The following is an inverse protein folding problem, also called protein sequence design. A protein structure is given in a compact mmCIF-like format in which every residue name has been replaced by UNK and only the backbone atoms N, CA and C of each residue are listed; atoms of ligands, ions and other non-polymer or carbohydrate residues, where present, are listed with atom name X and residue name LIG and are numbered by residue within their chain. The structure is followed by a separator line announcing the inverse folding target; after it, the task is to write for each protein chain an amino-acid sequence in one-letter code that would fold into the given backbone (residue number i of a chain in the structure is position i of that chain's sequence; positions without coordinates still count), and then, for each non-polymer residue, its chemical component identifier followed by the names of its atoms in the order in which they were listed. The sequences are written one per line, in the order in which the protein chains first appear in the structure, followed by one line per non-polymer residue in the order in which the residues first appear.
data_IF_385643028946
#
_entry.id   IF_385643028946
#
_cell.length_a   1.000
_cell.length_b   1.000
_cell.length_c   1.000
_cell.angle_alpha   90.00
_cell.angle_beta   90.00
_cell.angle_gamma   90.00
#
_symmetry.space_group_name_H-M   'P 1'
#
loop_
_entity.id
_entity.type
_entity.pdbx_description
1 polymer ?
#
# COMPACT_ATOMS: atom_id res chain seq x y z
N UNK A 1 -23.28 -18.44 -1.65
CA UNK A 1 -24.62 -17.51 -0.75
C UNK A 1 -24.14 -16.22 -1.47
N UNK A 2 -24.96 -15.79 -2.39
CA UNK A 2 -24.48 -14.22 -3.19
C UNK A 2 -25.08 -13.06 -2.14
N UNK A 3 -24.36 -12.30 -1.31
CA UNK A 3 -24.43 -11.54 0.11
C UNK A 3 -25.55 -10.20 -0.20
N UNK A 4 -26.67 -10.50 0.10
CA UNK A 4 -28.18 -9.45 -0.44
C UNK A 4 -27.51 -7.92 0.32
N UNK A 5 -27.84 -7.02 -0.78
CA UNK A 5 -27.66 -5.62 -0.77
C UNK A 5 -28.60 -5.04 0.40
N UNK A 6 -27.85 -4.14 1.34
CA UNK A 6 -28.11 -3.32 2.65
C UNK A 6 -28.38 -2.27 1.89
N UNK A 7 -29.14 -1.61 2.33
CA UNK A 7 -29.42 0.15 1.37
C UNK A 7 -28.74 1.18 1.92
N UNK A 8 -28.35 1.94 1.13
CA UNK A 8 -27.35 2.75 0.95
C UNK A 8 -27.65 4.39 1.89
N UNK A 9 -26.51 3.83 3.35
CA UNK A 9 -26.42 5.72 3.87
C UNK A 9 -25.54 6.40 2.99
N UNK A 10 -26.20 7.35 2.83
CA UNK A 10 -25.59 8.36 2.47
C UNK A 10 -24.53 9.03 3.18
N UNK A 11 -23.22 8.65 2.44
CA UNK A 11 -21.79 9.27 2.92
C UNK A 11 -22.36 10.59 2.41
N UNK A 12 -22.01 11.47 3.64
CA UNK A 12 -21.28 13.09 2.92
C UNK A 12 -20.40 13.02 2.06
N UNK A 13 -20.80 13.55 0.58
CA UNK A 13 -20.20 13.30 -0.89
C UNK A 13 -18.85 13.24 -0.61
N UNK A 14 -18.69 11.98 -1.05
CA UNK A 14 -16.88 11.41 -1.23
C UNK A 14 -16.25 12.06 -1.47
N UNK A 15 -16.67 13.08 -2.81
CA UNK A 15 -15.49 14.32 -3.07
C UNK A 15 -15.09 14.87 -2.50
N UNK A 16 -15.88 15.28 -1.07
CA UNK A 16 -14.98 16.18 0.11
C UNK A 16 -14.21 14.95 0.63
N UNK A 17 -13.92 13.61 1.17
CA UNK A 17 -12.97 12.90 1.96
C UNK A 17 -11.84 12.68 1.27
N UNK A 18 -11.87 12.42 -0.37
CA UNK A 18 -10.48 12.34 -1.50
C UNK A 18 -10.17 13.92 -1.64
N UNK A 19 -11.00 14.59 -1.21
CA UNK A 19 -10.33 15.82 -0.88
C UNK A 19 -9.02 16.33 -0.44
N UNK A 20 -9.20 15.33 0.75
CA UNK A 20 -8.25 15.23 2.36
C UNK A 20 -7.28 14.07 1.88
N UNK A 21 -7.57 13.23 1.02
CA UNK A 21 -6.71 12.22 1.32
C UNK A 21 -5.91 12.10 -0.06
N UNK A 22 -5.08 12.74 -0.24
CA UNK A 22 -3.69 12.86 -1.09
C UNK A 22 -3.83 12.38 -2.53
N UNK A 23 -3.74 13.53 -3.07
CA UNK A 23 -3.14 13.98 -4.14
C UNK A 23 -2.91 15.00 -4.07
N UNK A 24 -2.12 14.99 -2.71
CA UNK A 24 -0.63 16.18 -2.76
C UNK A 24 0.49 15.19 -2.63
N UNK A 25 1.29 14.94 -3.89
CA UNK A 25 2.84 14.50 -4.23
C UNK A 25 3.35 15.02 -2.61
N UNK A 26 2.94 16.67 -2.25
CA UNK A 26 3.83 16.61 -0.85
C UNK A 26 2.59 16.47 -0.06
N UNK A 27 1.88 15.60 0.47
CA UNK A 27 1.08 15.12 1.85
C UNK A 27 1.31 13.43 1.87
N UNK A 28 1.62 13.16 0.55
CA UNK A 28 2.44 11.68 0.30
C UNK A 28 3.48 11.94 0.78
N UNK A 29 4.06 12.79 0.50
CA UNK A 29 5.90 12.71 1.15
C UNK A 29 5.58 13.31 2.87
N UNK A 30 4.82 14.12 2.88
CA UNK A 30 4.71 14.30 4.85
C UNK A 30 4.15 13.01 5.28
N UNK A 31 3.52 11.92 4.85
CA UNK A 31 3.73 10.74 5.70
C UNK A 31 4.95 9.11 5.56
N UNK A 32 5.35 9.91 4.57
CA UNK A 32 6.58 9.38 4.43
C UNK A 32 7.88 10.22 5.40
N UNK A 33 8.09 11.01 4.96
CA UNK A 33 8.86 12.16 5.91
C UNK A 33 8.82 12.39 6.91
N UNK A 34 7.75 12.27 7.78
CA UNK A 34 7.79 12.03 8.83
C UNK A 34 8.35 10.34 9.83
N UNK A 35 8.45 9.64 8.51
CA UNK A 35 9.23 8.48 9.28
C UNK A 35 10.87 8.46 8.96
N UNK A 36 11.05 8.81 7.71
CA UNK A 36 12.48 9.43 7.79
C UNK A 36 13.36 10.38 8.65
N UNK A 37 12.55 11.27 9.14
CA UNK A 37 13.10 12.30 9.93
C UNK A 37 13.61 12.11 11.33
N UNK A 38 12.71 11.24 11.55
CA UNK A 38 12.58 10.56 13.31
C UNK A 38 13.81 9.46 13.68
N UNK A 39 14.30 8.36 11.65
CA UNK A 39 15.71 7.81 12.20
C UNK A 39 16.50 8.13 11.93
N UNK A 40 16.53 9.42 11.14
CA UNK A 40 18.04 9.68 10.52
C UNK A 40 18.28 10.26 12.17
N UNK A 41 18.26 10.78 13.33
CA UNK A 41 18.72 11.38 14.42
C UNK A 41 19.07 11.06 15.92
N UNK A 42 19.26 9.57 15.37
CA UNK A 42 19.86 8.87 16.66
C UNK A 42 21.24 8.32 16.27
N UNK A 43 22.60 8.55 16.36
CA UNK A 43 23.74 7.88 16.18
C UNK A 43 23.94 6.73 15.11
N UNK A 44 24.72 7.29 14.16
CA UNK A 44 25.67 7.05 13.66
C UNK A 44 26.24 5.25 13.32
N UNK A 45 25.57 4.65 12.13
CA UNK A 45 26.69 3.29 11.41
C UNK A 45 26.47 3.47 10.15
N UNK A 46 27.00 3.53 9.54
CA UNK A 46 27.50 3.31 8.03
C UNK A 46 26.88 1.63 8.16
N UNK A 47 26.30 1.38 7.01
CA UNK A 47 25.96 -0.03 6.71
C UNK A 47 25.36 -0.06 5.32
N UNK A 48 25.66 -0.43 4.29
CA UNK A 48 25.10 -1.19 2.65
C UNK A 48 24.12 -1.65 3.58
N UNK A 49 22.64 -1.32 3.32
CA UNK A 49 21.95 -2.31 3.56
C UNK A 49 21.11 -2.86 2.58
N UNK A 50 21.86 -3.97 2.05
CA UNK A 50 21.31 -5.43 1.74
C UNK A 50 19.81 -5.24 2.41
N UNK A 51 19.21 -4.87 1.33
CA UNK A 51 17.54 -6.00 1.84
C UNK A 51 18.23 -6.96 3.17
N UNK A 52 17.20 -6.70 4.11
CA UNK A 52 17.54 -8.12 5.07
C UNK A 52 17.23 -8.94 4.19
N UNK A 53 18.04 -10.09 4.57
CA UNK A 53 17.32 -11.40 3.77
C UNK A 53 15.74 -11.61 4.05
N UNK A 54 15.18 -12.14 3.06
CA UNK A 54 13.67 -12.38 3.71
C UNK A 54 13.36 -13.37 4.60
N UNK A 55 14.14 -13.65 5.11
CA UNK A 55 13.59 -14.67 6.50
C UNK A 55 11.80 -14.90 6.57
N UNK A 56 11.84 -15.86 6.03
CA UNK A 56 9.92 -16.69 5.52
C UNK A 56 10.04 -17.35 6.95
N UNK A 57 11.20 -18.02 7.18
CA UNK A 57 10.58 -19.32 8.71
C UNK A 57 11.76 -19.09 9.70
N UNK A 58 10.97 -19.12 10.68
CA UNK A 58 11.67 -19.45 11.60
C UNK A 58 11.50 -20.50 13.01
N UNK A 59 12.34 -21.08 13.71
CA UNK A 59 11.80 -22.43 13.96
C UNK A 59 11.40 -21.38 15.93
N UNK A 60 10.46 -21.28 16.34
CA UNK A 60 9.73 -20.80 17.60
C UNK A 60 10.41 -21.58 18.57
N UNK A 61 10.98 -22.63 18.89
CA UNK A 61 11.37 -22.70 19.77
C UNK A 61 12.64 -21.88 20.59
N UNK A 62 12.92 -21.24 19.31
CA UNK A 62 14.28 -20.57 19.74
C UNK A 62 13.93 -18.79 20.58
N UNK A 63 12.60 -18.60 20.32
CA UNK A 63 11.79 -17.38 20.68
C UNK A 63 11.77 -17.67 22.40
N UNK A 64 12.16 -16.73 22.80
CA UNK A 64 12.26 -16.47 24.09
C UNK A 64 10.70 -16.26 24.56
N UNK A 65 10.06 -16.74 25.75
CA UNK A 65 8.71 -16.17 26.23
C UNK A 65 8.29 -14.92 26.24
N UNK A 66 7.72 -14.02 25.49
CA UNK A 66 7.48 -12.98 25.71
C UNK A 66 8.41 -11.53 24.57
N UNK A 67 9.17 -12.46 23.82
CA UNK A 67 9.75 -11.74 23.39
C UNK A 67 9.18 -12.07 21.62
N UNK A 68 9.48 -10.62 20.86
CA UNK A 68 8.84 -10.83 19.64
C UNK A 68 9.99 -10.44 18.74
N UNK A 69 10.32 -11.52 17.73
CA UNK A 69 10.70 -11.56 16.91
C UNK A 69 10.20 -11.20 15.25
N UNK A 70 10.95 -10.20 13.95
CA UNK A 70 10.69 -9.36 12.93
C UNK A 70 10.86 -11.11 11.90
N UNK A 71 10.33 -11.28 11.14
CA UNK A 71 10.57 -11.85 9.93
C UNK A 71 10.22 -10.68 8.45
N UNK A 72 10.17 -10.85 7.38
CA UNK A 72 9.90 -10.39 6.16
C UNK A 72 9.39 -11.20 5.13
N UNK A 73 8.15 -10.64 4.56
CA UNK A 73 7.63 -11.15 3.74
C UNK A 73 7.12 -10.12 2.74
N UNK A 74 7.24 -10.36 1.52
CA UNK A 74 7.33 -9.27 0.48
C UNK A 74 7.88 -7.68 0.81
N UNK A 75 9.47 -7.54 1.60
CA UNK A 75 9.54 -6.51 2.41
C UNK A 75 9.22 -5.99 3.21
N UNK A 76 7.85 -6.96 3.96
CA UNK A 76 7.13 -6.20 4.78
C UNK A 76 7.46 -6.65 6.23
N UNK A 77 7.39 -6.28 7.17
CA UNK A 77 7.72 -6.76 8.87
C UNK A 77 6.85 -7.64 9.04
N UNK A 78 6.66 -9.23 9.49
CA UNK A 78 6.21 -9.53 9.81
C UNK A 78 6.31 -10.57 11.34
N UNK A 79 5.50 -9.81 12.46
CA UNK A 79 6.04 -10.18 13.42
C UNK A 79 5.52 -11.15 14.56
N UNK A 80 6.29 -12.46 14.90
CA UNK A 80 6.23 -13.16 16.00
C UNK A 80 6.49 -13.48 17.02
N UNK A 81 4.90 -13.60 17.33
CA UNK A 81 5.35 -13.08 19.40
C UNK A 81 4.99 -14.13 20.36
N UNK A 82 5.79 -14.55 21.12
CA UNK A 82 5.82 -16.11 22.08
C UNK A 82 5.03 -15.36 23.16
N UNK A 83 3.32 -15.90 23.40
CA UNK A 83 2.63 -15.21 25.00
C UNK A 83 3.40 -16.27 26.02
N UNK A 84 2.87 -15.71 27.06
CA UNK A 84 3.12 -16.13 27.82
C UNK A 84 1.70 -16.87 28.49
N UNK A 85 1.80 -17.98 29.57
CA UNK A 85 0.31 -18.75 29.76
C UNK A 85 -0.52 -18.17 30.39
N UNK A 86 -0.54 -16.82 31.14
CA UNK A 86 -0.81 -16.32 31.42
C UNK A 86 -2.27 -15.69 30.53
N UNK A 87 -1.10 -14.63 29.41
CA UNK A 87 -2.16 -14.53 28.59
C UNK A 87 -2.73 -15.04 27.76
N UNK A 88 -2.13 -16.48 27.29
CA UNK A 88 -2.94 -17.15 26.96
C UNK A 88 -4.71 -17.67 27.71
N UNK A 89 -4.56 -17.62 28.85
CA UNK A 89 -5.72 -18.24 29.81
C UNK A 89 -6.55 -16.42 30.19
N UNK A 90 -6.03 -15.40 29.54
CA UNK A 90 -6.68 -14.27 29.41
C UNK A 90 -7.34 -14.17 28.46
N UNK A 91 -7.05 -14.17 27.49
CA UNK A 91 -7.65 -14.31 25.66
C UNK A 91 -8.48 -15.49 25.64
N UNK A 92 -8.30 -16.40 26.91
CA UNK A 92 -9.55 -18.17 26.47
C UNK A 92 -10.76 -17.32 27.17
N UNK A 93 -10.48 -16.21 28.18
CA UNK A 93 -11.89 -15.56 28.92
C UNK A 93 -12.74 -14.82 28.25
N UNK A 94 -11.84 -13.89 27.30
CA UNK A 94 -12.21 -12.92 26.35
C UNK A 94 -13.01 -13.13 25.01
N UNK A 95 -14.31 -12.43 25.07
CA UNK A 95 -15.23 -12.59 24.07
C UNK A 95 -15.00 -11.79 23.40
N UNK A 96 -14.73 -12.08 21.97
CA UNK A 96 -13.79 -10.80 20.99
C UNK A 96 -14.75 -10.28 20.30
N UNK A 97 -15.04 -9.00 19.97
CA UNK A 97 -16.07 -8.34 19.26
C UNK A 97 -15.62 -8.61 17.61
N UNK A 98 -16.43 -8.98 16.49
CA UNK A 98 -16.33 -9.42 15.40
C UNK A 98 -16.28 -8.17 14.82
N UNK A 99 -15.60 -7.38 13.71
CA UNK A 99 -15.53 -6.55 12.97
C UNK A 99 -17.13 -7.10 11.65
N UNK A 100 -17.93 -5.74 11.70
CA UNK A 100 -18.80 -5.99 10.81
C UNK A 100 -18.35 -6.48 9.29
N UNK A 101 -18.90 -7.30 8.86
CA UNK A 101 -18.67 -8.17 7.22
C UNK A 101 -18.32 -6.87 6.25
N UNK A 102 -19.05 -5.81 6.35
CA UNK A 102 -19.01 -4.62 5.43
C UNK A 102 -17.17 -3.59 5.59
N UNK A 103 -16.81 -3.52 6.67
CA UNK A 103 -15.21 -3.44 7.79
C UNK A 103 -14.46 -3.83 6.80
N UNK A 104 -14.52 -5.48 7.30
CA UNK A 104 -13.78 -6.56 6.93
C UNK A 104 -13.39 -6.54 5.03
N UNK A 105 -14.90 -6.03 4.56
CA UNK A 105 -14.28 -6.18 3.00
C UNK A 105 -13.63 -4.52 2.50
N UNK A 106 -13.85 -3.44 3.77
CA UNK A 106 -13.33 -2.53 2.94
C UNK A 106 -11.86 -2.19 3.26
N UNK A 107 -11.20 -3.43 4.35
CA UNK A 107 -10.30 -3.43 4.76
C UNK A 107 -9.25 -3.93 3.71
N UNK A 108 -10.04 -5.12 3.21
CA UNK A 108 -9.14 -5.86 2.51
C UNK A 108 -8.99 -5.01 0.85
N UNK A 109 -10.13 -4.20 0.93
CA UNK A 109 -9.92 -3.25 -0.63
C UNK A 109 -8.80 -2.46 -0.11
N UNK A 110 -8.71 -1.63 0.65
CA UNK A 110 -7.35 -1.00 0.80
C UNK A 110 -6.27 -1.67 0.97
N UNK A 111 -5.97 -2.65 1.14
CA UNK A 111 -4.87 -3.61 0.81
C UNK A 111 -4.68 -4.04 -1.30
N UNK A 112 -5.80 -4.28 -1.71
CA UNK A 112 -6.02 -4.40 -2.75
C UNK A 112 -5.42 -3.05 -3.66
N UNK A 113 -6.07 -1.95 -3.27
CA UNK A 113 -5.72 -1.11 -4.12
C UNK A 113 -4.07 -0.40 -4.20
N UNK A 114 -3.29 -1.17 -3.12
CA UNK A 114 -2.22 -0.34 -2.92
C UNK A 114 -1.14 -1.36 -3.06
N UNK A 115 -1.84 -3.01 -2.64
CA UNK A 115 -0.36 -3.92 -2.70
C UNK A 115 -1.34 -5.16 -3.92
N UNK A 116 -2.33 -4.83 -4.31
CA UNK A 116 -3.29 -5.56 -5.77
C UNK A 116 -3.85 -6.99 -5.07
N UNK A 117 -5.03 -7.42 -5.72
CA UNK A 117 -5.49 -8.44 -5.10
C UNK A 117 -5.22 -9.94 -5.00
N UNK A 118 -4.45 -10.17 -5.59
CA UNK A 118 -3.28 -11.06 -5.02
C UNK A 118 -2.96 -11.43 -3.29
N UNK A 119 -2.15 -10.14 -3.52
CA UNK A 119 -1.40 -9.69 -2.02
C UNK A 119 -3.41 -9.80 -0.79
N UNK A 120 -3.73 -9.32 -1.08
CA UNK A 120 -5.71 -9.24 -0.17
C UNK A 120 -5.80 -10.38 -0.01
N UNK A 121 -5.94 -10.99 -1.06
CA UNK A 121 -6.55 -12.65 -1.19
C UNK A 121 -5.64 -13.14 -0.08
N UNK A 122 -4.14 -13.28 0.06
CA UNK A 122 -3.31 -14.27 0.86
C UNK A 122 -3.38 -13.46 2.48
N UNK A 123 -4.01 -12.02 2.37
CA UNK A 123 -4.35 -11.48 3.75
C UNK A 123 -5.41 -11.89 3.97
N UNK A 124 -6.36 -12.20 3.36
CA UNK A 124 -7.44 -12.37 3.75
C UNK A 124 -7.65 -14.19 3.64
N UNK A 125 -6.46 -15.09 3.51
CA UNK A 125 -6.57 -16.42 3.63
C UNK A 125 -6.38 -16.51 5.19
N UNK A 126 -5.32 -15.85 5.43
CA UNK A 126 -4.45 -15.84 6.67
C UNK A 126 -4.65 -15.64 7.87
N UNK A 127 -5.76 -14.38 7.32
CA UNK A 127 -6.98 -13.55 8.69
C UNK A 127 -7.87 -14.51 9.08
N UNK A 128 -9.02 -13.89 8.31
CA UNK A 128 -10.11 -14.63 7.88
C UNK A 128 -10.87 -15.89 8.73
N UNK A 129 -9.89 -17.21 9.02
CA UNK A 129 -10.23 -18.13 9.78
C UNK A 129 -9.67 -18.16 11.22
N UNK A 130 -8.57 -17.26 11.13
CA UNK A 130 -8.48 -16.96 12.58
C UNK A 130 -9.10 -15.49 13.67
N UNK A 131 -9.80 -14.73 12.84
CA UNK A 131 -10.49 -13.28 13.01
C UNK A 131 -11.19 -13.91 13.94
N UNK A 132 -11.92 -14.62 14.17
CA UNK A 132 -13.36 -14.53 14.99
C UNK A 132 -12.44 -15.22 15.90
N UNK A 133 -11.32 -15.69 15.74
CA UNK A 133 -11.18 -16.95 17.66
C UNK A 133 -10.57 -16.34 18.32
N UNK A 134 -10.66 -16.68 19.65
CA UNK A 134 -10.24 -16.08 20.71
C UNK A 134 -8.75 -15.79 21.03
N UNK A 135 -7.45 -16.61 20.34
CA UNK A 135 -6.44 -16.50 20.14
C UNK A 135 -5.64 -15.57 18.75
N UNK A 136 -6.75 -15.49 17.63
CA UNK A 136 -6.17 -15.23 16.44
C UNK A 136 -5.20 -16.01 16.11
N UNK A 137 -4.96 -17.05 16.54
CA UNK A 137 -3.47 -17.90 16.17
C UNK A 137 -3.56 -19.83 15.81
N UNK A 138 -3.13 -20.15 14.71
CA UNK A 138 -3.02 -21.07 14.77
C UNK A 138 -2.34 -21.79 16.35
N UNK A 139 -1.62 -21.81 16.58
CA UNK A 139 -0.75 -21.72 17.97
C UNK A 139 -1.46 -21.23 19.14
N UNK A 140 -1.51 -21.33 20.13
CA UNK A 140 -2.08 -20.88 21.19
C UNK A 140 -0.96 -19.56 22.15
N UNK A 141 0.37 -20.21 21.76
CA UNK A 141 1.67 -20.09 22.20
C UNK A 141 2.29 -18.66 21.49
N UNK A 142 2.25 -18.83 20.09
CA UNK A 142 2.46 -17.69 19.44
C UNK A 142 1.64 -16.76 18.80
N UNK A 143 1.71 -15.32 18.09
CA UNK A 143 1.34 -14.74 17.62
C UNK A 143 2.05 -14.89 16.57
N UNK A 144 1.34 -14.60 14.80
CA UNK A 144 1.51 -14.38 13.97
C UNK A 144 1.37 -12.93 13.50
N UNK A 145 1.50 -11.88 12.96
CA UNK A 145 0.61 -10.96 12.29
C UNK A 145 1.89 -9.78 11.63
N UNK A 146 0.98 -9.34 10.53
CA UNK A 146 1.60 -7.82 9.71
C UNK A 146 2.14 -7.31 10.48
N UNK A 147 3.21 -6.79 10.91
CA UNK A 147 3.74 -5.37 11.30
C UNK A 147 3.58 -4.44 10.71
N UNK A 148 2.67 -4.22 10.29
CA UNK A 148 2.02 -2.77 9.28
C UNK A 148 0.79 -1.98 9.40
N UNK A 149 0.15 -1.12 10.28
CA UNK A 149 -0.86 -0.60 10.14
C UNK A 149 -1.63 -0.49 9.10
N UNK A 150 -3.10 -0.81 9.16
CA UNK A 150 -3.65 -1.36 8.08
C UNK A 150 -4.09 -0.02 6.96
N UNK A 151 -4.24 1.11 7.80
CA UNK A 151 -4.49 2.64 7.16
C UNK A 151 -3.04 3.03 6.44
N UNK A 152 -2.54 3.05 8.08
CA UNK A 152 -0.75 4.50 7.44
C UNK A 152 0.33 3.81 6.75
N UNK A 153 0.47 1.97 6.66
CA UNK A 153 1.47 1.59 6.62
C UNK A 153 2.68 1.36 6.81
N UNK A 154 2.63 1.85 8.46
CA UNK A 154 3.33 2.40 9.67
C UNK A 154 4.05 1.00 10.48
N UNK A 155 5.25 1.04 10.38
CA UNK A 155 5.63 -0.08 11.05
C UNK A 155 5.44 0.05 12.70
N UNK A 156 4.73 -1.20 13.01
CA UNK A 156 3.81 -1.64 14.28
C UNK A 156 5.52 -1.86 15.35
N UNK A 157 5.03 -1.14 16.37
CA UNK A 157 6.20 -1.48 17.50
C UNK A 157 5.97 -2.32 18.54
N UNK A 158 6.63 -3.35 19.41
CA UNK A 158 6.60 -3.88 20.70
C UNK A 158 6.91 -2.43 21.93
N UNK A 159 6.47 -2.78 22.83
CA UNK A 159 5.96 -1.97 24.23
C UNK A 159 6.04 -2.69 25.10
N UNK A 160 7.48 -3.09 25.60
CA UNK A 160 7.91 -4.19 26.72
C UNK A 160 6.78 -4.02 27.62
N UNK A 161 7.37 -2.76 28.39
CA UNK A 161 6.62 -2.60 29.59
C UNK A 161 4.88 -2.32 30.11
N UNK A 162 4.09 -2.50 28.79
CA UNK A 162 3.15 -2.86 28.50
C UNK A 162 2.52 -3.70 28.10
N UNK A 163 3.57 -4.84 27.79
CA UNK A 163 3.36 -5.79 26.63
C UNK A 163 1.97 -5.64 25.25
N UNK A 164 2.53 -4.63 24.92
CA UNK A 164 1.50 -3.96 23.48
C UNK A 164 2.12 -3.94 22.29
N UNK A 165 1.06 -4.17 21.50
CA UNK A 165 1.89 -3.44 19.86
C UNK A 165 1.29 -1.82 19.78
N UNK A 166 2.16 -1.48 19.45
CA UNK A 166 1.42 0.13 19.08
C UNK A 166 2.26 0.72 17.75
N UNK A 167 1.13 1.36 16.96
CA UNK A 167 1.35 1.88 15.49
C UNK A 167 1.89 3.65 16.09
N UNK A 168 2.64 3.70 15.70
CA UNK A 168 3.42 5.08 16.65
C UNK A 168 3.18 6.32 15.26
N UNK A 169 1.94 5.80 14.49
CA UNK A 169 1.79 7.58 13.47
C UNK A 169 0.37 7.70 14.05
N UNK A 170 -0.61 6.40 14.34
CA UNK A 170 -1.77 6.96 15.01
C UNK A 170 -2.27 6.86 16.38
N UNK A 171 -1.09 6.28 17.21
CA UNK A 171 -1.16 6.27 18.68
C UNK A 171 -1.81 4.42 18.99
N UNK A 172 -2.77 3.93 17.82
CA UNK A 172 -3.62 2.70 18.10
C UNK A 172 -2.86 1.58 18.77
N UNK A 173 -3.28 1.28 19.72
CA UNK A 173 -2.81 0.06 20.83
C UNK A 173 -3.34 -1.13 20.41
N UNK A 174 -2.46 -2.25 19.92
CA UNK A 174 -2.84 -3.47 19.72
C UNK A 174 -2.59 -4.71 20.81
N UNK A 175 -3.51 -5.46 21.18
CA UNK A 175 -2.98 -6.34 22.14
C UNK A 175 -2.28 -7.73 22.00
N UNK A 176 -1.94 -8.61 22.76
CA UNK A 176 -1.07 -9.81 22.00
C UNK A 176 -1.77 -10.82 21.38
N UNK A 177 -2.75 -10.20 20.92
CA UNK A 177 -3.91 -11.49 20.14
C UNK A 177 -4.11 -10.68 18.54
N UNK A 178 -3.19 -8.83 18.63
CA UNK A 178 -2.91 -7.88 17.33
C UNK A 178 -4.19 -7.39 17.42
N UNK A 179 -5.38 -7.40 18.25
CA UNK A 179 -6.68 -6.57 18.50
C UNK A 179 -6.22 -5.18 18.63
N UNK A 180 -7.27 -4.33 18.04
CA UNK A 180 -7.47 -3.11 19.06
C UNK A 180 -8.11 -2.97 20.33
N UNK A 181 -7.03 -2.59 21.44
CA UNK A 181 -7.20 -2.08 22.60
C UNK A 181 -7.75 -0.69 23.22
N UNK A 182 -6.88 0.06 22.48
CA UNK A 182 -7.46 1.39 22.14
C UNK A 182 -7.34 1.70 20.74
N UNK A 183 -8.80 1.77 20.40
CA UNK A 183 -8.67 2.54 19.22
C UNK A 183 -8.71 4.02 18.94
N UNK A 184 -8.16 4.57 18.06
CA UNK A 184 -7.95 6.23 17.42
C UNK A 184 -9.04 6.63 16.09
N UNK A 185 -9.52 7.54 16.30
CA UNK A 185 -10.69 8.03 15.35
C UNK A 185 -9.45 7.58 13.76
N UNK A 186 -8.17 7.54 14.05
CA UNK A 186 -7.31 7.13 12.75
C UNK A 186 -7.62 5.62 12.41
N UNK A 187 -7.27 4.98 13.31
CA UNK A 187 -6.95 3.25 12.64
C UNK A 187 -8.55 2.09 13.52
N UNK A 188 -9.05 1.20 12.54
CA UNK A 188 -10.39 1.19 12.95
C UNK A 188 -10.14 -0.66 12.45
N UNK A 189 -9.09 -1.08 12.27
CA UNK A 189 -8.75 -2.57 11.94
C UNK A 189 -8.03 -3.16 12.81
N UNK A 190 -8.10 -4.00 13.24
CA UNK A 190 -7.06 -5.31 13.99
C UNK A 190 -5.94 -5.66 12.96
N UNK A 191 -4.34 -6.14 14.08
CA UNK A 191 -3.54 -6.16 12.33
C UNK A 191 -3.51 -7.87 11.99
N UNK A 192 -3.39 -7.13 10.88
CA UNK A 192 -3.56 -8.44 9.72
C UNK A 192 -2.74 -9.40 9.98
N UNK A 193 -3.48 -10.81 9.61
CA UNK A 193 -2.19 -11.69 10.06
C UNK A 193 -2.34 -12.28 8.51
N UNK A 194 -0.43 -12.45 8.10
CA UNK A 194 -0.40 -13.63 7.06
C UNK A 194 -0.62 -15.39 7.06
N UNK A 195 -0.67 -15.61 5.77
CA UNK A 195 -0.81 -16.98 5.54
C UNK A 195 0.38 -17.50 6.14
N UNK A 196 0.25 -18.37 7.01
CA UNK A 196 1.32 -19.03 7.73
C UNK A 196 1.26 -20.46 7.77
N UNK A 197 1.85 -21.44 7.99
CA UNK A 197 1.87 -23.43 8.56
C UNK A 197 3.40 -22.94 9.53
N UNK A 198 2.79 -24.50 10.56
CA UNK A 198 3.49 -24.61 11.47
C UNK A 198 4.06 -26.40 10.74
N UNK A 199 5.56 -26.71 10.81
CA UNK A 199 5.89 -28.29 10.75
C UNK A 199 6.61 -28.55 12.55
N UNK A 200 5.99 -28.93 13.29
CA UNK A 200 6.37 -28.87 14.51
C UNK A 200 6.34 -27.31 15.04
N UNK A 201 7.74 -27.31 15.29
CA UNK A 201 8.03 -25.75 15.87
C UNK A 201 8.27 -24.62 14.80
N UNK A 202 9.17 -25.27 13.80
CA UNK A 202 9.51 -24.80 12.72
C UNK A 202 7.88 -23.49 11.55
N UNK A 203 8.21 -22.68 12.20
CA UNK A 203 7.25 -21.53 11.19
C UNK A 203 7.21 -21.43 9.89
N UNK A 204 6.46 -21.32 8.95
CA UNK A 204 6.83 -20.56 7.92
C UNK A 204 5.68 -19.56 7.31
N UNK A 205 6.11 -18.68 6.73
CA UNK A 205 5.48 -17.43 6.26
C UNK A 205 4.88 -17.55 5.16
N UNK A 206 3.93 -16.71 4.22
CA UNK A 206 3.86 -16.07 3.27
C UNK A 206 2.98 -17.44 1.91
N UNK A 207 3.55 -17.01 0.97
CA UNK A 207 3.52 -18.42 0.21
C UNK A 207 4.06 -19.29 0.07
N UNK A 208 5.39 -19.56 0.69
CA UNK A 208 5.66 -20.80 0.95
C UNK A 208 5.01 -21.45 2.13
N UNK A 209 3.94 -21.00 2.60
CA UNK A 209 3.18 -21.67 3.74
C UNK A 209 1.76 -22.08 2.73
N UNK A 210 1.66 -21.85 1.81
CA UNK A 210 0.00 -21.94 1.29
C UNK A 210 0.28 -22.30 0.00
N UNK A 211 0.29 -23.34 -1.07
CA UNK A 211 0.23 -23.64 -2.36
C UNK A 211 -0.95 -23.05 -3.73
N UNK A 212 -2.13 -22.59 -2.93
CA UNK A 212 -2.73 -22.03 -3.88
C UNK A 212 -4.11 -21.17 -2.87
N UNK A 213 -4.30 -20.22 -2.94
CA UNK A 213 -5.09 -19.37 -2.80
C UNK A 213 -5.53 -18.51 -3.86
N UNK A 214 -7.36 -18.52 -3.73
CA UNK A 214 -8.27 -18.67 -4.75
C UNK A 214 -7.73 -16.42 -4.68
N UNK A 215 -7.66 -16.28 -5.93
CA UNK A 215 -7.43 -14.50 -5.67
C UNK A 215 -8.87 -14.19 -6.30
N UNK A 216 -9.17 -13.28 -4.93
CA UNK A 216 -10.50 -12.76 -5.06
C UNK A 216 -10.40 -10.56 -5.82
N UNK A 217 -11.38 -10.94 -6.59
CA UNK A 217 -11.76 -9.85 -6.99
C UNK A 217 -12.32 -8.32 -6.17
N UNK A 218 -11.70 -7.52 -5.43
CA UNK A 218 -11.74 -6.55 -4.95
C UNK A 218 -12.57 -5.54 -5.07
N UNK A 219 -12.31 -5.25 -6.66
CA UNK A 219 -12.88 -3.99 -7.56
C UNK A 219 -14.53 -3.37 -6.98
N UNK A 220 -14.94 -2.62 -6.80
CA UNK A 220 -16.13 -2.38 -6.80
C UNK A 220 -16.79 -2.54 -8.21
N UNK A 221 -18.21 -2.25 -8.55
CA UNK A 221 -18.85 -3.03 -9.56
C UNK A 221 -18.87 -1.15 -10.14
N UNK A 222 -17.80 -0.75 -10.95
CA UNK A 222 -17.21 0.26 -11.61
C UNK A 222 -17.67 1.24 -12.11
N UNK A 223 -18.90 0.21 -13.24
CA UNK A 223 -19.72 0.66 -14.46
C UNK A 223 -21.26 0.85 -13.59
N UNK A 224 -21.61 0.27 -12.38
CA UNK A 224 -22.86 0.67 -11.73
C UNK A 224 -22.79 1.86 -10.78
N UNK A 225 -21.31 2.17 -10.72
CA UNK A 225 -21.38 3.50 -9.95
C UNK A 225 -21.99 4.70 -10.29
N UNK A 226 -22.51 5.54 -9.71
CA UNK A 226 -23.46 6.70 -9.31
C UNK A 226 -22.16 7.83 -9.88
N UNK A 227 -21.35 7.52 -10.76
CA UNK A 227 -20.36 8.48 -10.95
C UNK A 227 -20.37 8.93 -12.14
N UNK A 228 -19.49 10.32 -12.35
CA UNK A 228 -18.98 10.43 -13.91
C UNK A 228 -17.58 9.56 -14.43
N UNK A 229 -18.15 9.04 -15.91
CA UNK A 229 -17.48 7.78 -16.42
C UNK A 229 -15.71 8.77 -16.60
N UNK A 230 -15.41 9.51 -16.37
CA UNK A 230 -14.11 10.15 -16.48
C UNK A 230 -13.86 9.46 -14.95
N UNK A 231 -14.61 9.60 -14.30
CA UNK A 231 -13.98 8.82 -12.68
C UNK A 231 -13.74 7.29 -12.47
N UNK A 232 -14.94 6.83 -13.56
CA UNK A 232 -15.16 5.70 -13.55
C UNK A 232 -13.83 5.02 -14.24
N UNK A 233 -12.81 5.97 -14.95
CA UNK A 233 -12.00 5.71 -15.88
C UNK A 233 -10.84 5.63 -14.90
N UNK A 234 -10.54 6.85 -14.00
CA UNK A 234 -9.72 6.33 -13.03
C UNK A 234 -9.92 5.34 -12.17
N UNK A 235 -11.09 4.59 -12.11
CA UNK A 235 -10.85 3.95 -10.80
C UNK A 235 -10.78 2.47 -11.58
N UNK A 236 -11.12 2.35 -12.67
CA UNK A 236 -10.82 1.29 -13.74
C UNK A 236 -9.14 1.21 -14.33
N UNK A 237 -8.43 2.32 -14.08
CA UNK A 237 -6.86 2.30 -14.24
C UNK A 237 -6.82 2.27 -12.66
N UNK A 238 -6.94 2.37 -11.50
CA UNK A 238 -6.53 2.14 -9.79
C UNK A 238 -6.82 0.65 -9.58
N UNK A 239 -7.84 0.10 -10.51
CA UNK A 239 -7.74 -1.50 -9.89
C UNK A 239 -7.52 -2.05 -11.48
N UNK A 240 -6.84 -1.71 -12.26
CA UNK A 240 -6.21 -2.10 -13.34
C UNK A 240 -7.12 -3.07 -14.18
N UNK A 241 -8.22 -3.18 -14.51
CA UNK A 241 -9.38 -3.33 -15.53
C UNK A 241 -9.29 -3.09 -17.16
N UNK A 242 -8.51 -3.65 -18.04
CA UNK A 242 -8.06 -3.25 -18.78
C UNK A 242 -9.01 -3.37 -19.82
N UNK A 243 -10.18 -3.96 -19.40
CA UNK A 243 -11.66 -4.35 -20.03
C UNK A 243 -12.63 -3.19 -19.97
N UNK A 244 -12.87 -2.77 -18.67
CA UNK A 244 -13.16 -1.49 -18.19
C UNK A 244 -12.36 -0.16 -18.76
N UNK A 245 -11.43 -0.52 -18.68
CA UNK A 245 -10.50 0.57 -19.57
C UNK A 245 -11.01 0.85 -21.02
N UNK A 246 -10.84 -0.25 -21.54
CA UNK A 246 -11.66 0.15 -23.23
C UNK A 246 -12.79 0.21 -23.35
N UNK A 247 -13.51 -0.04 -22.96
CA UNK A 247 -15.39 0.35 -22.86
C UNK A 247 -15.26 1.91 -22.15
N UNK A 248 -14.72 1.55 -21.28
CA UNK A 248 -14.87 3.52 -20.82
C UNK A 248 -14.25 4.47 -22.15
N UNK A 249 -13.13 4.19 -22.70
CA UNK A 249 -12.32 4.96 -23.57
C UNK A 249 -13.21 5.07 -24.91
N UNK A 250 -14.08 4.55 -25.67
CA UNK A 250 -15.39 4.54 -26.18
C UNK A 250 -15.95 5.68 -25.57
N UNK A 251 -16.21 6.30 -24.48
CA UNK A 251 -16.84 7.76 -24.45
C UNK A 251 -15.77 8.82 -24.32
N UNK A 252 -15.91 9.77 -25.68
CA UNK A 252 -15.15 10.89 -25.44
C UNK A 252 -14.98 12.16 -24.26
N UNK A 253 -15.82 12.40 -23.41
CA UNK A 253 -15.86 12.79 -22.74
C UNK A 253 -14.82 13.04 -21.65
N UNK A 254 -14.41 11.44 -21.22
CA UNK A 254 -13.75 10.84 -20.50
C UNK A 254 -12.09 11.68 -20.19
N UNK A 255 -12.20 12.22 -21.75
CA UNK A 255 -10.75 13.11 -22.43
C UNK A 255 -10.41 14.85 -21.01
N UNK A 256 -11.69 15.23 -20.97
CA UNK A 256 -11.80 16.54 -20.35
C UNK A 256 -11.64 15.88 -18.90
N UNK A 257 -12.24 15.20 -18.50
CA UNK A 257 -12.22 14.73 -16.83
C UNK A 257 -10.81 14.90 -15.98
N UNK A 258 -10.66 14.99 -14.94
CA UNK A 258 -9.69 15.15 -14.40
C UNK A 258 -10.50 15.48 -12.56
N UNK A 259 -9.50 15.05 -11.48
CA UNK A 259 -9.73 15.02 -10.85
C UNK A 259 -9.97 16.60 -9.71
N UNK A 260 -10.20 17.12 -8.85
CA UNK A 260 -10.16 18.17 -7.52
C UNK A 260 -8.21 19.24 -7.93
N UNK A 261 -7.48 17.90 -7.97
CA UNK A 261 -5.95 18.60 -8.19
C UNK A 261 -5.82 18.74 -9.38
N UNK A 262 -6.23 18.16 -10.56
CA UNK A 262 -6.55 18.71 -12.05
C UNK A 262 -5.37 17.20 -12.27
N UNK A 263 -5.62 16.10 -11.71
CA UNK A 263 -4.57 15.00 -12.47
C UNK A 263 -5.69 14.49 -13.43
N UNK A 264 -5.08 13.85 -14.59
CA UNK A 264 -6.25 13.12 -15.46
C UNK A 264 -5.35 11.40 -15.52
N UNK A 265 -6.49 10.64 -16.69
CA UNK A 265 -6.05 9.55 -16.19
C UNK A 265 -4.66 9.16 -17.19
N UNK A 266 -3.96 10.14 -17.66
CA UNK A 266 -2.63 9.79 -17.84
C UNK A 266 -1.35 10.10 -16.80
N UNK A 267 -1.80 10.80 -16.21
CA UNK A 267 -1.25 10.80 -14.30
C UNK A 267 -1.21 9.54 -14.05
N UNK A 268 -2.24 8.75 -13.93
CA UNK A 268 -2.12 7.76 -12.92
C UNK A 268 -1.91 6.58 -14.13
N UNK A 269 -1.71 6.31 -15.21
CA UNK A 269 -1.30 5.74 -15.62
C UNK A 269 0.23 6.12 -15.88
N UNK A 270 0.45 6.97 -15.83
CA UNK A 270 2.18 7.41 -15.60
C UNK A 270 2.81 6.74 -14.09
N UNK A 271 2.00 6.32 -13.21
CA UNK A 271 2.34 5.96 -11.80
C UNK A 271 2.00 4.45 -11.67
N UNK A 272 1.03 3.78 -11.70
CA UNK A 272 0.65 2.27 -11.94
C UNK A 272 0.90 1.75 -12.68
N UNK A 273 -0.09 2.01 -14.07
CA UNK A 273 0.29 1.18 -15.00
C UNK A 273 1.71 0.62 -16.04
N UNK A 274 1.51 -0.07 -16.84
CA UNK A 274 2.74 -0.32 -17.83
C UNK A 274 2.32 0.73 -19.06
N UNK A 275 3.70 0.75 -19.99
CA UNK A 275 3.58 1.69 -20.73
C UNK A 275 2.66 1.27 -22.12
N UNK A 276 2.33 0.30 -21.55
CA UNK A 276 1.26 -0.21 -22.98
C UNK A 276 -0.59 0.51 -22.52
N UNK A 277 -0.81 0.90 -20.94
CA UNK A 277 -1.73 1.94 -20.83
C UNK A 277 -1.71 3.47 -21.30
N UNK A 278 -0.19 3.77 -20.98
CA UNK A 278 -0.25 5.20 -21.53
C UNK A 278 0.18 4.49 -23.05
N UNK A 279 0.15 3.88 -23.58
CA UNK A 279 -0.22 4.07 -25.38
C UNK A 279 -1.55 3.97 -25.60
N UNK A 280 -2.43 3.15 -25.05
CA UNK A 280 -4.11 3.36 -24.95
C UNK A 280 -4.95 4.85 -25.30
N UNK A 281 -4.07 5.35 -23.74
CA UNK A 281 -4.36 6.65 -23.35
C UNK A 281 -4.38 7.63 -24.48
N UNK A 282 -3.27 7.62 -24.78
CA UNK A 282 -2.28 8.37 -25.75
C UNK A 282 -3.07 8.19 -27.14
N UNK A 283 -3.48 7.13 -27.54
CA UNK A 283 -4.07 6.87 -28.80
C UNK A 283 -5.76 7.15 -28.99
N UNK A 284 -6.46 7.33 -27.78
CA UNK A 284 -7.75 7.79 -27.44
C UNK A 284 -7.36 9.12 -27.05
N UNK A 285 -6.21 10.04 -27.46
CA UNK A 285 -6.10 11.48 -27.67
C UNK A 285 -5.79 12.34 -26.31
N UNK A 286 -5.47 11.00 -25.03
CA UNK A 286 -5.12 12.19 -23.80
C UNK A 286 -3.70 12.55 -24.09
N UNK A 287 -3.13 14.02 -24.04
CA UNK A 287 -2.59 14.77 -23.92
C UNK A 287 -1.20 14.34 -22.73
N UNK A 288 -0.10 14.79 -23.11
CA UNK A 288 1.58 14.31 -22.41
C UNK A 288 1.65 15.68 -21.78
N UNK A 289 1.60 17.09 -21.87
CA UNK A 289 1.78 17.74 -21.50
C UNK A 289 0.82 18.79 -20.56
N UNK A 290 -0.12 17.67 -20.32
CA UNK A 290 -0.96 17.85 -18.97
C UNK A 290 -0.59 17.87 -17.80
N UNK A 291 -1.21 18.99 -17.02
CA UNK A 291 -0.70 19.88 -15.68
C UNK A 291 -1.20 19.12 -14.44
N UNK A 292 -1.14 18.80 -13.11
CA UNK A 292 -2.08 19.32 -11.72
C UNK A 292 -1.92 20.71 -11.88
N UNK A 293 -2.62 20.97 -11.06
CA UNK A 293 -2.81 22.48 -10.14
C UNK A 293 -1.64 22.98 -9.57
N UNK A 294 -1.06 22.00 -9.18
CA UNK A 294 0.83 22.10 -8.76
C UNK A 294 1.70 21.88 -9.49
N UNK A 295 1.62 22.13 -10.99
CA UNK A 295 1.97 21.62 -11.94
C UNK A 295 2.73 20.62 -12.20
N UNK A 296 2.41 19.11 -11.34
CA UNK A 296 3.09 18.04 -11.87
C UNK A 296 2.79 17.63 -13.36
N UNK A 297 3.46 16.72 -14.01
CA UNK A 297 3.12 16.73 -15.30
C UNK A 297 3.45 14.73 -14.78
N UNK A 298 2.77 14.23 -16.25
CA UNK A 298 3.10 12.58 -16.43
C UNK A 298 4.28 12.03 -15.89
N UNK A 299 5.22 12.66 -16.55
CA UNK A 299 6.43 12.22 -16.81
C UNK A 299 6.50 12.11 -15.22
N UNK A 300 6.86 13.57 -14.15
CA UNK A 300 7.26 13.72 -12.96
C UNK A 300 6.14 12.18 -11.71
N UNK A 301 5.40 11.91 -12.27
CA UNK A 301 4.47 10.92 -11.60
C UNK A 301 5.10 9.50 -12.10
N UNK A 302 6.12 9.29 -13.35
CA UNK A 302 6.64 8.18 -13.04
C UNK A 302 7.82 8.51 -13.02
N UNK A 303 8.51 9.51 -12.86
CA UNK A 303 9.93 9.48 -11.89
C UNK A 303 9.50 9.19 -10.28
N UNK A 304 8.31 9.63 -9.72
CA UNK A 304 7.97 9.58 -8.53
C UNK A 304 7.44 8.17 -8.50
N UNK A 305 6.93 7.28 -9.01
CA UNK A 305 6.85 6.08 -9.18
C UNK A 305 7.84 5.16 -9.27
N UNK A 306 9.00 5.18 -9.82
CA UNK A 306 10.64 4.67 -10.07
C UNK A 306 10.18 3.30 -11.01
N UNK A 307 9.05 4.47 -12.51
CA UNK A 307 8.49 3.62 -13.21
C UNK A 307 9.41 4.04 -14.70
N UNK A 308 10.90 3.39 -14.96
CA UNK A 308 11.59 4.00 -15.92
C UNK A 308 11.09 3.89 -17.38
N UNK A 309 10.38 2.88 -17.42
CA UNK A 309 9.82 2.15 -18.94
C UNK A 309 8.79 2.91 -19.48
N UNK A 310 7.98 3.92 -18.30
CA UNK A 310 6.62 4.73 -18.44
C UNK A 310 7.43 6.18 -18.86
N UNK A 311 8.53 6.14 -17.94
CA UNK A 311 9.28 7.39 -17.96
C UNK A 311 10.12 7.62 -19.76
N UNK A 312 10.24 6.54 -19.85
CA UNK A 312 11.07 6.38 -21.20
C UNK A 312 9.91 6.51 -22.42
N UNK A 313 8.91 6.05 -22.58
CA UNK A 313 8.21 5.81 -23.47
C UNK A 313 7.30 7.54 -23.45
N UNK A 314 6.95 8.08 -22.40
CA UNK A 314 6.79 9.61 -22.30
C UNK A 314 7.79 10.28 -23.37
N UNK A 315 8.97 10.50 -22.92
CA UNK A 315 9.97 10.93 -22.91
C UNK A 315 10.01 10.52 -24.84
N UNK A 316 9.99 9.36 -25.55
CA UNK A 316 10.00 8.83 -26.63
C UNK A 316 8.71 9.48 -27.51
N UNK A 317 7.98 9.90 -26.96
CA UNK A 317 6.01 10.46 -27.59
C UNK A 317 6.52 11.61 -26.71
N UNK A 318 7.46 12.37 -26.72
CA UNK A 318 7.36 13.94 -27.04
C UNK A 318 6.85 14.94 -25.37
N UNK A 319 6.94 14.10 -24.11
CA UNK A 319 6.32 14.23 -23.26
C UNK A 319 7.67 15.34 -22.83
N UNK A 320 7.06 16.58 -22.35
CA UNK A 320 8.37 17.44 -21.83
C UNK A 320 9.48 17.55 -20.57
N UNK A 321 10.87 17.09 -20.84
CA UNK A 321 11.99 16.54 -19.57
C UNK A 321 11.68 18.20 -18.67
N UNK A 322 11.27 19.23 -19.13
CA UNK A 322 11.31 20.31 -18.03
C UNK A 322 10.27 20.17 -16.93
N UNK A 323 10.92 20.02 -16.04
CA UNK A 323 9.74 20.24 -14.72
C UNK A 323 9.64 21.05 -13.69
N UNK A 324 8.89 21.24 -12.88
CA UNK A 324 8.47 22.50 -11.64
C UNK A 324 8.97 21.80 -10.48
N UNK A 325 9.56 21.93 -9.99
CA UNK A 325 10.15 21.59 -8.00
C UNK A 325 9.66 22.87 -7.74
N UNK A 326 8.69 23.22 -6.67
CA UNK A 326 8.98 24.35 -5.90
C UNK A 326 8.09 25.74 -6.63
N UNK A 327 7.80 25.36 -7.90
CA UNK A 327 7.40 26.36 -8.67
C UNK A 327 8.71 27.57 -9.59
N UNK A 328 9.79 26.25 -9.58
CA UNK A 328 11.14 26.83 -10.06
C UNK A 328 11.70 25.69 -10.74
N UNK A 329 11.96 26.26 -11.98
CA UNK A 329 12.44 25.34 -12.78
C UNK A 329 13.50 24.46 -12.34
N UNK A 330 13.46 22.69 -12.80
CA UNK A 330 13.93 22.06 -12.29
C UNK A 330 14.05 20.99 -13.60
N UNK A 331 15.37 20.60 -13.98
CA UNK A 331 15.70 18.97 -14.41
C UNK A 331 15.07 17.78 -13.68
N UNK A 332 14.72 16.76 -14.38
CA UNK A 332 14.19 15.23 -14.42
C UNK A 332 15.33 14.77 -12.99
N UNK A 333 16.71 15.24 -13.21
CA UNK A 333 17.35 14.45 -11.84
C UNK A 333 17.57 15.25 -10.87
N UNK A 334 17.14 16.48 -10.58
CA UNK A 334 17.08 16.86 -9.47
C UNK A 334 15.49 17.18 -9.21
N UNK A 335 14.55 16.85 -9.57
CA UNK A 335 13.48 16.26 -9.03
C UNK A 335 13.27 15.11 -8.90
N UNK A 336 14.04 13.52 -9.12
CA UNK A 336 14.32 12.49 -8.95
C UNK A 336 15.12 12.63 -7.41
N UNK A 337 16.14 13.71 -7.56
CA UNK A 337 16.82 13.31 -5.98
C UNK A 337 15.95 14.09 -5.01
N UNK A 338 15.20 15.24 -5.48
CA UNK A 338 14.34 15.78 -4.07
C UNK A 338 13.25 14.76 -4.19
N UNK A 339 12.53 13.95 -4.71
CA UNK A 339 11.55 13.04 -4.12
C UNK A 339 12.22 11.63 -3.87
N UNK A 340 13.52 11.39 -3.73
CA UNK A 340 13.88 10.02 -3.66
C UNK A 340 15.51 10.14 -2.83
N UNK A 341 15.60 11.02 -2.11
CA UNK A 341 16.88 11.26 -1.81
C UNK A 341 18.23 10.33 -1.47
N UNK A 342 17.67 9.24 -1.28
CA UNK A 342 18.82 8.23 -1.39
C UNK A 342 18.99 7.81 -2.41
N UNK A 343 18.67 8.40 -4.01
CA UNK A 343 19.03 7.66 -4.83
C UNK A 343 20.48 9.04 -5.44
N UNK A 344 21.22 7.95 -5.49
CA UNK A 344 23.21 8.86 -5.60
C UNK A 344 23.69 7.82 -6.79
N UNK A 345 24.77 8.56 -7.04
CA UNK A 345 25.58 7.75 -8.21
C UNK A 345 25.12 7.07 -8.90
N UNK A 346 25.78 5.92 -9.21
CA UNK A 346 25.29 4.57 -10.42
C UNK A 346 24.22 4.37 -10.23
N UNK A 347 23.68 4.56 -9.10
CA UNK A 347 21.96 4.35 -9.07
C UNK A 347 21.01 5.17 -9.84
N UNK A 348 21.40 6.49 -9.64
CA UNK A 348 20.66 7.40 -9.98
C UNK A 348 20.53 7.59 -11.70
N UNK A 349 22.05 7.34 -11.89
CA UNK A 349 22.10 7.43 -13.55
C UNK A 349 21.96 6.27 -14.14
N UNK A 350 22.04 4.84 -13.90
CA UNK A 350 21.00 3.58 -14.23
C UNK A 350 19.73 3.88 -14.95
N UNK A 351 18.99 4.42 -13.57
CA UNK A 351 17.65 4.84 -13.54
C UNK A 351 17.12 5.40 -15.01
N UNK A 352 18.41 7.36 -14.61
CA UNK A 352 18.34 8.10 -15.95
C UNK A 352 18.60 7.35 -17.10
N UNK A 353 19.39 6.75 -17.32
CA UNK A 353 19.53 6.35 -18.76
C UNK A 353 18.24 5.43 -18.96
N UNK A 354 17.49 4.55 -17.98
CA UNK A 354 16.19 3.72 -17.88
C UNK A 354 15.17 4.36 -19.08
N UNK A 355 14.99 5.19 -18.32
CA UNK A 355 14.11 6.24 -18.42
C UNK A 355 13.94 7.32 -19.69
N UNK A 356 15.54 7.09 -20.28
CA UNK A 356 15.84 7.97 -21.72
C UNK A 356 16.14 9.30 -21.58
N UNK A 357 16.36 9.62 -19.99
CA UNK A 357 16.99 10.76 -19.64
C UNK A 357 18.64 11.51 -19.53
N UNK A 358 19.11 10.31 -19.87
CA UNK A 358 20.30 10.34 -19.79
C UNK A 358 21.04 11.57 -21.17
N UNK A 359 21.97 12.44 -20.36
CA UNK A 359 22.56 13.56 -21.77
C UNK A 359 22.98 12.91 -23.24
N UNK A 360 22.84 13.07 -23.61
CA UNK A 360 24.13 12.40 -25.16
C UNK A 360 25.54 12.87 -24.71
N UNK A 361 25.92 12.21 -24.82
CA UNK A 361 27.50 12.19 -25.00
C UNK A 361 28.23 13.24 -25.57
#
# INVERSE_FOLDING_TARGET
MPLSEGQPFLMPNISQKISRIQLDAQAWLGSRWAWWRRVATVAGLVLLHIMPAQATTLNVQQLAVGEVKTLYWRGRPVLVYKRTAAQIAELNQASPTQLPPWAKLDLYRAQARTSGNAFASLLLAGTDPLDGTKLRSQRPDVLVVLGVSTNFGCAIQWQADSQQFIDPCSGTRYGVDGRIIQATDRESFNLLIPVHRFAGDLLTVGEAAEQSVTIHDFAPNILQLTIPNGEKLLQAIEWQKPDLISELLQDPTVLDYHTVTGATAIHLAAFKGDSSLLTQLHQAGFRLDVTTQKGVTPLMMALLAMKADNARWLVEHGASTLCQCDNKPCSASEYLQQVHGHLEGTSLQTFLHQAGLAKPH
#
